data_IF_869142203834
#
_entry.id   IF_869142203834
#
_cell.length_a   1.000
_cell.length_b   1.000
_cell.length_c   1.000
_cell.angle_alpha   90.00
_cell.angle_beta   90.00
_cell.angle_gamma   90.00
#
_symmetry.space_group_name_H-M   'P 1'
#
loop_
_entity.id
_entity.type
_entity.pdbx_description
1 polymer ?
#
# COMPACT_ATOMS: atom_id res chain seq x y z
N UNK A 1 -11.06 22.80 -7.90
CA UNK A 1 -11.62 21.79 -7.71
C UNK A 1 -11.18 21.47 -6.50
N UNK A 2 -12.06 21.79 -5.77
CA UNK A 2 -11.71 20.56 -4.25
C UNK A 2 -11.82 19.47 -3.82
N UNK A 3 -10.21 19.16 -4.06
CA UNK A 3 -9.84 17.74 -3.45
C UNK A 3 -10.79 16.53 -2.57
N UNK A 4 -11.38 15.52 -3.08
CA UNK A 4 -12.48 15.43 -1.63
C UNK A 4 -12.62 14.57 -0.76
N UNK A 5 -10.74 15.19 -0.25
CA UNK A 5 -9.68 14.57 0.66
C UNK A 5 -9.19 15.73 1.46
N UNK A 6 -9.46 17.44 1.94
CA UNK A 6 -9.23 18.45 1.77
C UNK A 6 -10.16 18.26 3.69
N UNK A 7 -9.18 17.53 4.66
CA UNK A 7 -9.85 17.23 5.96
C UNK A 7 -9.90 15.72 6.13
N UNK A 8 -9.68 14.99 5.72
CA UNK A 8 -9.31 13.73 5.84
C UNK A 8 -8.15 13.35 5.70
N UNK A 9 -6.72 12.86 6.38
CA UNK A 9 -5.87 12.69 6.02
C UNK A 9 -5.67 11.55 4.81
N UNK A 10 -4.98 11.51 3.80
CA UNK A 10 -4.56 10.63 2.39
C UNK A 10 -4.70 9.13 2.91
N UNK A 11 -4.11 9.09 4.16
CA UNK A 11 -3.66 7.43 4.75
C UNK A 11 -4.86 7.20 5.29
N UNK A 12 -5.81 7.83 5.69
CA UNK A 12 -7.14 7.31 6.40
C UNK A 12 -8.19 7.32 4.80
N UNK A 13 -8.01 7.86 3.84
CA UNK A 13 -9.19 7.56 3.09
C UNK A 13 -8.37 6.63 2.37
N UNK A 14 -7.15 6.41 2.16
CA UNK A 14 -6.23 4.78 1.55
C UNK A 14 -6.87 3.44 2.32
N UNK A 15 -6.83 4.02 3.59
CA UNK A 15 -7.56 2.67 4.69
C UNK A 15 -8.83 2.25 4.45
N UNK A 16 -9.71 3.32 4.48
CA UNK A 16 -10.75 2.96 4.47
C UNK A 16 -11.05 2.51 2.87
N UNK A 17 -10.33 2.83 1.95
CA UNK A 17 -10.91 2.18 0.57
C UNK A 17 -10.16 0.96 0.26
N UNK A 18 -9.12 0.24 1.47
CA UNK A 18 -8.62 -0.97 0.99
C UNK A 18 -9.62 -1.90 2.24
N UNK A 19 -10.53 -1.49 3.22
CA UNK A 19 -11.24 -1.62 3.75
C UNK A 19 -12.61 -2.48 2.62
N UNK A 20 -12.64 -1.38 1.99
CA UNK A 20 -14.39 -1.63 1.13
C UNK A 20 -13.64 -2.84 -0.09
N UNK A 21 -12.89 -2.46 -0.70
CA UNK A 21 -12.36 -3.68 -1.73
C UNK A 21 -12.20 -5.01 -1.17
N UNK A 22 -10.97 -5.18 0.25
CA UNK A 22 -11.04 -6.47 1.32
C UNK A 22 -12.44 -6.77 1.88
N UNK A 23 -13.57 -6.13 2.13
CA UNK A 23 -15.15 -6.64 2.23
C UNK A 23 -15.38 -7.19 0.91
N UNK A 24 -15.02 -6.28 -0.04
CA UNK A 24 -16.34 -6.91 -0.84
C UNK A 24 -15.82 -7.73 -2.06
N UNK A 25 -13.94 -7.85 -2.05
CA UNK A 25 -13.86 -9.05 -2.50
C UNK A 25 -13.72 -10.45 -1.67
N UNK A 26 -14.23 -10.48 -0.01
CA UNK A 26 -14.34 -11.87 0.75
C UNK A 26 -15.76 -12.20 -0.12
N UNK A 27 -16.74 -10.25 0.53
CA UNK A 27 -18.12 -11.18 -0.24
C UNK A 27 -18.09 -12.49 -1.63
N UNK A 28 -17.33 -11.58 -2.27
CA UNK A 28 -17.12 -12.52 -3.61
C UNK A 28 -16.73 -13.36 -3.76
N UNK A 29 -16.01 -13.87 -2.51
CA UNK A 29 -15.74 -15.46 -2.48
C UNK A 29 -13.86 -15.18 -3.20
N UNK A 30 -13.33 -14.25 -3.35
CA UNK A 30 -12.25 -13.86 -3.98
C UNK A 30 -11.25 -14.29 -2.64
N UNK A 31 -10.43 -14.91 -3.37
CA UNK A 31 -8.75 -15.43 -2.61
C UNK A 31 -8.26 -13.79 -2.25
N UNK A 32 -7.27 -13.73 -1.11
CA UNK A 32 -6.69 -13.08 -0.65
C UNK A 32 -5.29 -12.31 -2.27
N UNK A 33 -4.76 -12.81 -3.01
CA UNK A 33 -4.24 -12.63 -3.89
C UNK A 33 -4.59 -11.90 -4.89
N UNK A 34 -6.26 -12.41 -5.05
CA UNK A 34 -7.34 -11.22 -5.64
C UNK A 34 -7.62 -9.79 -5.11
N UNK A 35 -7.86 -10.13 -3.96
CA UNK A 35 -8.27 -9.08 -3.10
C UNK A 35 -6.48 -7.84 -3.00
N UNK A 36 -5.78 -8.17 -2.85
CA UNK A 36 -4.39 -7.80 -3.16
C UNK A 36 -4.09 -7.14 -4.41
N UNK A 37 -4.32 -7.74 -5.04
CA UNK A 37 -4.36 -7.21 -6.97
C UNK A 37 -5.25 -6.22 -6.92
N UNK A 38 -6.17 -6.21 -6.48
CA UNK A 38 -7.68 -5.09 -6.74
C UNK A 38 -7.19 -3.94 -5.54
N UNK A 39 -6.68 -3.99 -4.68
CA UNK A 39 -6.75 -3.15 -3.91
C UNK A 39 -5.26 -2.07 -5.06
N UNK A 40 -4.49 -3.23 -5.19
CA UNK A 40 -3.24 -2.19 -6.11
C UNK A 40 -3.58 -1.77 -7.48
N UNK A 41 -5.09 -2.03 -7.98
CA UNK A 41 -5.38 -1.48 -9.31
C UNK A 41 -6.38 -0.39 -8.90
N UNK A 42 -6.63 -0.28 -7.35
CA UNK A 42 -7.75 0.83 -7.33
C UNK A 42 -6.91 1.84 -6.30
N UNK A 43 -6.20 1.93 -6.72
CA UNK A 43 -5.15 3.47 -6.25
C UNK A 43 -5.74 4.60 -6.78
N UNK A 44 -6.78 5.64 -5.95
CA UNK A 44 -7.60 6.27 -6.27
C UNK A 44 -6.95 7.49 -7.00
N UNK A 45 -5.88 8.20 -7.39
CA UNK A 45 -4.88 9.03 -7.95
C UNK A 45 -4.29 8.85 -9.15
N UNK A 46 -4.31 9.75 -9.98
CA UNK A 46 -3.32 9.47 -11.16
C UNK A 46 -2.27 9.08 -11.52
N UNK A 47 -1.07 9.72 -10.64
CA UNK A 47 0.25 9.74 -10.22
C UNK A 47 0.25 8.66 -8.98
N UNK A 48 1.30 7.60 -9.49
CA UNK A 48 1.98 6.97 -8.68
C UNK A 48 3.39 7.04 -7.67
N UNK A 49 3.26 8.62 -7.66
CA UNK A 49 4.31 9.52 -7.20
C UNK A 49 3.65 10.33 -6.10
N UNK A 50 4.96 11.39 -5.42
CA UNK A 50 4.29 11.96 -4.36
C UNK A 50 3.59 11.73 -3.07
N UNK A 51 3.54 12.69 -1.91
CA UNK A 51 3.17 12.31 -0.85
C UNK A 51 2.00 11.60 -1.12
N UNK A 52 0.88 11.48 -2.08
CA UNK A 52 -0.14 10.86 -1.77
C UNK A 52 -0.03 9.14 -1.84
N UNK A 53 0.46 9.19 -2.89
CA UNK A 53 1.06 7.35 -2.93
C UNK A 53 2.18 7.23 -1.98
N UNK A 54 2.90 8.20 -0.80
CA UNK A 54 3.58 7.91 0.24
C UNK A 54 2.89 7.03 1.11
N UNK A 55 1.79 8.09 1.16
CA UNK A 55 0.50 7.76 2.39
C UNK A 55 -0.02 6.47 1.46
N UNK A 56 -0.49 6.16 0.71
CA UNK A 56 -0.83 4.82 0.21
C UNK A 56 -0.28 3.77 0.61
N UNK A 57 1.41 3.62 -0.10
CA UNK A 57 1.66 2.99 0.46
C UNK A 57 2.00 2.51 2.27
N UNK A 58 1.99 3.09 2.85
CA UNK A 58 2.34 3.59 3.91
C UNK A 58 0.57 3.23 5.01
N UNK A 59 -0.64 3.13 4.46
CA UNK A 59 -2.08 2.34 4.77
C UNK A 59 -1.53 0.68 4.00
N UNK A 60 -1.38 0.57 3.11
CA UNK A 60 -0.99 -0.66 2.11
C UNK A 60 -0.39 -1.56 2.74
N UNK A 61 0.42 -1.25 3.53
CA UNK A 61 1.88 -1.84 4.24
C UNK A 61 1.06 -2.22 5.67
N UNK A 62 0.26 -1.39 6.61
CA UNK A 62 -0.52 -1.50 7.85
C UNK A 62 -1.39 -2.45 7.83
N UNK A 63 -2.14 -2.74 6.63
CA UNK A 63 -3.05 -2.78 6.25
C UNK A 63 -3.21 -4.76 5.43
N UNK A 64 -2.08 -4.40 4.84
CA UNK A 64 -1.80 -5.80 4.43
C UNK A 64 -1.40 -6.90 5.59
N UNK A 65 -0.45 -6.04 6.43
CA UNK A 65 0.23 -6.52 7.78
C UNK A 65 -1.02 -7.33 8.89
N UNK A 66 -2.14 -6.09 8.67
CA UNK A 66 -3.26 -6.84 9.29
C UNK A 66 -3.77 -8.23 9.10
N UNK A 67 -4.36 -7.96 7.65
CA UNK A 67 -5.06 -8.83 6.84
C UNK A 67 -4.18 -10.12 6.47
N UNK A 68 -3.27 -10.02 6.83
CA UNK A 68 -2.17 -11.23 6.37
C UNK A 68 -2.35 -11.40 4.65
N UNK A 69 -2.16 -10.75 4.16
CA UNK A 69 -2.51 -10.06 2.69
C UNK A 69 -1.34 -10.08 2.06
N UNK A 70 -1.12 -11.05 0.70
CA UNK A 70 0.53 -11.76 0.04
C UNK A 70 0.55 -10.11 -0.45
N UNK A 71 2.31 -9.78 -1.29
CA UNK A 71 2.41 -8.93 -2.00
C UNK A 71 3.12 -7.35 -1.25
N UNK A 72 2.84 -7.37 -0.17
CA UNK A 72 4.31 -6.67 0.87
C UNK A 72 5.51 -7.21 0.11
N UNK A 73 6.48 -6.86 -0.41
CA UNK A 73 7.65 -6.83 -0.59
C UNK A 73 8.64 -6.79 0.55
N UNK A 74 9.25 -7.90 1.10
CA UNK A 74 10.17 -7.78 2.31
C UNK A 74 10.96 -6.28 2.28
N UNK A 75 11.06 -5.63 3.32
CA UNK A 75 11.80 -4.62 3.61
C UNK A 75 13.09 -4.75 2.97
N UNK A 76 13.31 -5.10 1.82
CA UNK A 76 15.19 -4.66 1.93
C UNK A 76 15.51 -4.02 3.11
N UNK A 77 16.02 -4.95 3.67
CA UNK A 77 16.84 -4.45 4.94
C UNK A 77 18.34 -3.67 4.22
N UNK A 78 18.23 -2.67 4.80
CA UNK A 78 19.56 -1.40 4.64
C UNK A 78 20.19 -2.48 5.05
N UNK A 79 21.06 -3.84 4.92
CA UNK A 79 21.85 -4.73 4.95
C UNK A 79 23.22 -3.18 4.23
N UNK A 80 23.97 -2.69 5.54
CA UNK A 80 24.83 -1.59 5.33
C UNK A 80 25.81 -2.08 4.47
N UNK A 81 25.79 -0.79 2.81
CA UNK A 81 26.49 -0.83 1.81
C UNK A 81 28.19 -0.66 2.90
N UNK A 82 28.60 -1.37 4.18
CA UNK A 82 29.75 -0.86 4.54
C UNK A 82 30.76 -2.15 4.03
N UNK A 83 30.39 -2.38 2.96
CA UNK A 83 32.05 -2.97 1.79
C UNK A 83 32.72 -1.77 1.67
N UNK A 84 33.64 -1.34 2.78
CA UNK A 84 34.67 -0.71 2.76
C UNK A 84 35.75 -1.03 1.79
N UNK A 85 35.49 -0.82 0.70
CA UNK A 85 36.77 -0.94 -0.57
C UNK A 85 38.07 -1.33 0.34
N UNK A 86 38.03 -2.70 0.08
CA UNK A 86 39.49 -3.40 -0.01
C UNK A 86 40.19 -3.12 -1.27
N UNK A 87 40.99 -1.53 -1.34
CA UNK A 87 41.80 -1.67 -2.53
C UNK A 87 42.84 -2.22 -1.95
N UNK A 88 43.46 -3.90 -2.92
CA UNK A 88 44.41 -3.95 -2.81
C UNK A 88 45.65 -4.20 -4.07
#
# INVERSE_FOLDING_TARGET
>A
MVEPYEGVGFAVYSYNLMAELYNDGRAEGKNLEQIASDIDANYPWDERSGWRYKQWLRARREFFEQHDLPGLQPLRSLKLNNEFATYR
#
